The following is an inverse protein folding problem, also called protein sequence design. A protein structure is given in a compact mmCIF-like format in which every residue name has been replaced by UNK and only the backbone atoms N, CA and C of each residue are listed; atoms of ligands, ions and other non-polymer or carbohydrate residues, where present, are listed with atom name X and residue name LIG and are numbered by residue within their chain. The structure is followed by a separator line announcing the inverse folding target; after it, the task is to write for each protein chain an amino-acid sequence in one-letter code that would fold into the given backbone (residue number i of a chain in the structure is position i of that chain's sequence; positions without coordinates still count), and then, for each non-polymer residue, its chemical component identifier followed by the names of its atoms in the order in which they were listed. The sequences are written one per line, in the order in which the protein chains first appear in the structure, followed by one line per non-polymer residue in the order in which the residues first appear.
data_IF_885521590058
#
_entry.id   IF_885521590058
#
_cell.length_a   1.000
_cell.length_b   1.000
_cell.length_c   1.000
_cell.angle_alpha   90.00
_cell.angle_beta   90.00
_cell.angle_gamma   90.00
#
_symmetry.space_group_name_H-M   'P 1'
#
loop_
_entity.id
_entity.type
_entity.pdbx_description
1 polymer ?
#
# COMPACT_ATOMS: atom_id res chain seq x y z
N UNK A 1 10.52 -27.86 -13.03
CA UNK A 1 9.12 -27.29 -12.87
C UNK A 1 8.88 -28.08 -11.00
N UNK A 2 9.00 -29.47 -10.93
CA UNK A 2 8.78 -30.44 -9.71
C UNK A 2 9.16 -29.66 -8.59
N UNK A 3 10.65 -29.36 -8.57
CA UNK A 3 11.32 -29.03 -7.55
C UNK A 3 11.18 -27.46 -7.31
N UNK A 4 10.88 -26.82 -7.85
CA UNK A 4 10.52 -25.36 -7.56
C UNK A 4 9.31 -25.32 -6.93
N UNK A 5 8.11 -26.66 -7.60
CA UNK A 5 6.83 -26.14 -6.66
C UNK A 5 6.78 -26.78 -5.29
N UNK A 6 7.53 -27.60 -5.29
CA UNK A 6 7.91 -28.27 -3.97
C UNK A 6 8.63 -27.31 -2.67
N UNK A 7 9.39 -26.41 -3.27
CA UNK A 7 9.75 -25.45 -2.40
C UNK A 7 9.09 -24.27 -2.38
N UNK A 8 8.44 -23.91 -2.98
CA UNK A 8 7.02 -22.72 -2.58
C UNK A 8 6.34 -23.43 -1.72
N UNK A 9 5.91 -24.44 -2.21
CA UNK A 9 5.20 -25.03 -1.07
C UNK A 9 5.32 -25.32 0.81
N UNK A 10 6.69 -25.95 0.60
CA UNK A 10 7.62 -25.82 1.55
C UNK A 10 7.92 -24.87 2.27
N UNK A 11 7.90 -23.32 1.84
CA UNK A 11 8.25 -22.65 2.40
C UNK A 11 7.15 -22.08 3.14
N UNK A 12 5.77 -21.92 2.28
CA UNK A 12 4.65 -21.66 2.55
C UNK A 12 4.02 -22.00 4.15
N UNK A 13 4.46 -23.53 4.13
CA UNK A 13 3.64 -23.75 5.48
C UNK A 13 5.06 -23.39 6.53
N UNK A 14 6.38 -23.34 6.41
CA UNK A 14 7.16 -22.43 7.34
C UNK A 14 6.87 -20.80 7.55
N UNK A 15 6.73 -20.22 6.81
CA UNK A 15 6.85 -18.66 6.87
C UNK A 15 5.12 -18.09 7.54
N UNK A 16 4.24 -19.48 7.24
CA UNK A 16 2.78 -19.18 7.17
C UNK A 16 2.59 -18.33 8.49
N UNK A 17 3.18 -18.35 9.67
CA UNK A 17 2.77 -17.13 10.49
C UNK A 17 2.88 -16.13 10.34
N UNK A 18 4.45 -15.50 9.91
CA UNK A 18 4.98 -14.61 9.52
C UNK A 18 4.34 -13.98 8.21
N UNK A 19 3.72 -14.73 7.11
CA UNK A 19 2.96 -13.95 5.94
C UNK A 19 1.30 -13.85 6.70
N UNK A 20 1.01 -14.48 7.52
CA UNK A 20 -0.09 -13.84 7.73
C UNK A 20 -0.70 -12.52 8.91
N UNK A 21 0.80 -12.56 9.72
CA UNK A 21 0.84 -11.26 10.49
C UNK A 21 0.83 -10.08 9.32
N UNK A 22 1.96 -10.36 8.20
CA UNK A 22 2.28 -9.42 7.28
C UNK A 22 1.28 -8.68 6.75
N UNK A 23 0.06 -9.77 6.20
CA UNK A 23 -0.96 -9.18 5.84
C UNK A 23 -2.17 -8.53 6.48
N UNK A 24 -2.08 -9.46 8.20
CA UNK A 24 -3.03 -8.08 9.24
C UNK A 24 -2.14 -7.49 9.15
N UNK A 25 -0.90 -7.02 9.56
CA UNK A 25 -0.25 -5.20 8.90
C UNK A 25 -0.63 -4.65 8.41
N UNK A 26 -0.39 -5.19 6.97
CA UNK A 26 -0.79 -3.95 5.40
C UNK A 26 -2.82 -3.56 5.57
N UNK A 27 -3.34 -4.35 6.14
CA UNK A 27 -4.72 -4.34 6.04
C UNK A 27 -5.33 -3.49 7.16
N UNK A 28 -4.26 -3.37 8.35
CA UNK A 28 -4.37 -2.55 9.19
C UNK A 28 -4.26 -0.74 8.60
N UNK A 29 -2.58 -0.76 8.23
CA UNK A 29 -2.61 0.53 7.48
C UNK A 29 -3.24 1.05 6.37
N UNK A 30 -3.82 0.05 5.81
CA UNK A 30 -4.17 0.81 4.56
C UNK A 30 -5.84 0.80 4.59
N UNK A 31 -6.10 0.49 5.83
CA UNK A 31 -7.94 0.67 6.64
C UNK A 31 -7.63 2.44 7.14
N UNK A 32 -6.70 2.61 8.19
CA UNK A 32 -5.66 3.75 8.68
C UNK A 32 -5.40 4.63 7.35
N UNK A 33 -4.88 4.39 6.49
CA UNK A 33 -4.76 5.26 5.89
C UNK A 33 -5.71 5.94 4.77
N UNK A 34 -6.62 4.89 4.57
CA UNK A 34 -7.89 5.73 4.04
C UNK A 34 -8.72 6.30 4.84
N UNK A 35 -8.96 6.55 6.41
CA UNK A 35 -9.93 6.87 6.68
C UNK A 35 -9.10 8.38 7.39
N UNK A 36 -7.59 8.62 6.97
CA UNK A 36 -6.87 9.10 7.06
C UNK A 36 -6.80 10.70 5.89
N UNK A 37 -6.44 10.18 4.67
CA UNK A 37 -5.94 10.93 3.84
C UNK A 37 -7.06 10.59 2.61
N UNK A 38 -8.16 9.91 2.71
CA UNK A 38 -8.83 9.79 1.53
C UNK A 38 -9.43 10.86 0.91
N UNK A 39 -9.88 12.07 1.78
CA UNK A 39 -10.73 13.07 1.59
C UNK A 39 -9.69 13.93 1.06
N UNK A 40 -8.71 13.95 0.88
CA UNK A 40 -7.54 15.22 0.84
C UNK A 40 -6.77 14.57 -0.77
N UNK A 41 -7.27 13.63 -1.13
CA UNK A 41 -6.46 13.29 -2.71
C UNK A 41 -7.94 13.97 -3.82
N UNK A 42 -7.86 15.03 -4.16
CA UNK A 42 -8.83 15.67 -4.94
C UNK A 42 -7.95 16.18 -5.96
N UNK A 43 -8.41 16.43 -6.73
CA UNK A 43 -7.82 16.93 -8.75
C UNK A 43 -7.38 18.28 -8.10
N UNK A 44 -7.98 19.31 -7.10
CA UNK A 44 -7.99 20.42 -7.03
C UNK A 44 -6.22 20.70 -6.66
N UNK A 45 -6.15 19.58 -5.31
CA UNK A 45 -4.66 19.55 -5.03
C UNK A 45 -3.70 19.20 -5.58
N UNK A 46 -3.91 18.26 -6.74
CA UNK A 46 -3.05 17.77 -7.81
C UNK A 46 -2.86 18.38 -9.14
N UNK A 47 -3.79 19.72 -9.35
CA UNK A 47 -3.86 20.29 -10.23
C UNK A 47 -2.39 20.88 -10.84
N UNK A 48 -2.01 21.39 -12.11
CA UNK A 48 -2.40 20.69 -13.49
C UNK A 48 -1.86 19.33 -13.58
N UNK A 49 -1.38 18.28 -12.89
CA UNK A 49 -1.29 17.12 -12.88
C UNK A 49 -2.96 16.34 -12.18
N UNK A 50 -3.18 15.05 -13.02
CA UNK A 50 -3.53 14.09 -12.90
C UNK A 50 -3.72 13.69 -11.15
N UNK A 51 -4.69 13.10 -10.06
CA UNK A 51 -4.23 12.35 -9.11
C UNK A 51 -3.59 11.62 -9.63
N UNK A 52 -2.52 11.27 -8.21
CA UNK A 52 -1.44 10.23 -8.54
C UNK A 52 -2.36 8.73 -8.48
N UNK A 53 -2.05 7.85 -9.12
CA UNK A 53 -2.31 6.38 -9.92
C UNK A 53 -2.42 5.45 -8.11
N UNK A 54 -1.04 5.98 -6.72
CA UNK A 54 -0.68 5.40 -5.93
C UNK A 54 -1.71 6.36 -5.26
N UNK A 55 -2.54 6.26 -4.40
CA UNK A 55 -3.82 7.24 -3.82
C UNK A 55 -4.38 6.25 -2.69
N UNK A 56 -5.30 6.96 -1.30
CA UNK A 56 -6.16 6.52 -0.43
C UNK A 56 -7.10 6.74 -0.88
N UNK A 57 -7.57 6.53 -1.74
CA UNK A 57 -9.39 6.71 -1.87
C UNK A 57 -9.85 5.42 -1.91
N UNK A 58 -9.09 4.34 -2.51
CA UNK A 58 -9.98 3.39 -2.45
C UNK A 58 -8.96 2.05 -1.71
N UNK A 59 -9.79 1.45 -1.07
CA UNK A 59 -9.16 0.16 -0.24
C UNK A 59 -8.07 -0.37 -1.14
N UNK A 60 -8.30 -0.98 -2.20
CA UNK A 60 -7.33 -2.14 -2.84
C UNK A 60 -6.53 -0.78 -3.66
N UNK A 61 -6.42 0.21 -3.68
CA UNK A 61 -5.08 1.85 -4.05
C UNK A 61 -4.44 2.08 -2.39
N UNK A 62 -5.10 1.76 -1.37
CA UNK A 62 -4.28 1.80 -0.41
C UNK A 62 -3.45 0.99 -0.07
N UNK A 63 -4.25 -0.39 -0.06
CA UNK A 63 -3.61 -1.48 0.09
C UNK A 63 -2.13 -2.06 -0.62
N UNK A 64 -2.30 -1.46 -1.83
CA UNK A 64 -1.30 -1.50 -2.95
C UNK A 64 -0.10 -0.61 -2.55
N UNK A 65 -0.84 0.61 -2.14
CA UNK A 65 0.15 1.78 -1.33
C UNK A 65 0.93 1.34 -0.69
N UNK A 66 0.32 0.72 0.49
CA UNK A 66 1.23 0.07 1.74
C UNK A 66 2.27 -0.89 1.06
N UNK A 67 1.54 -1.84 0.66
CA UNK A 67 2.51 -2.88 0.11
C UNK A 67 3.74 -2.24 -0.67
N UNK A 68 3.63 -1.54 -1.36
CA UNK A 68 4.78 -0.50 -2.07
C UNK A 68 5.88 0.34 -1.38
N UNK A 69 4.88 0.68 -0.11
CA UNK A 69 6.04 1.40 1.22
C UNK A 69 6.47 0.33 1.62
N UNK A 70 6.30 -0.93 2.08
CA UNK A 70 7.25 -1.87 2.40
C UNK A 70 7.97 -2.23 1.67
N UNK A 71 7.77 -2.63 0.29
CA UNK A 71 8.77 -2.76 -0.15
C UNK A 71 10.12 -1.57 -0.66
N UNK A 72 9.96 -0.73 0.38
CA UNK A 72 11.46 0.30 0.80
C UNK A 72 10.97 1.96 -0.90
N UNK A 73 9.65 1.77 -1.08
CA UNK A 73 8.86 2.64 -2.21
C UNK A 73 8.13 3.87 -1.39
N UNK A 74 8.81 4.53 -0.54
CA UNK A 74 7.95 5.08 0.75
C UNK A 74 8.50 6.75 0.84
N UNK A 75 9.38 7.13 0.02
CA UNK A 75 9.13 8.92 -0.64
C UNK A 75 8.62 8.95 -1.40
N UNK A 76 8.22 8.70 -3.14
CA UNK A 76 7.24 9.63 -3.13
C UNK A 76 5.54 9.26 -3.28
N UNK A 77 5.45 7.98 -2.32
CA UNK A 77 4.01 8.44 -1.98
C UNK A 77 4.39 9.17 -0.27
N UNK A 78 4.60 9.76 0.44
CA UNK A 78 5.13 10.96 1.24
C UNK A 78 5.04 12.14 0.34
N UNK A 79 5.92 12.51 -0.66
CA UNK A 79 5.55 14.10 -0.83
C UNK A 79 3.89 14.11 -1.74
N UNK A 80 3.63 12.86 -2.39
CA UNK A 80 1.94 12.72 -2.75
C UNK A 80 1.30 13.47 -1.56
N UNK A 81 1.65 12.57 -0.36
CA UNK A 81 0.56 12.74 0.73
C UNK A 81 0.96 14.00 1.40
N UNK A 82 1.75 14.93 1.70
CA UNK A 82 1.98 15.95 2.00
C UNK A 82 1.67 16.83 1.09
N UNK A 83 1.38 17.02 -0.06
CA UNK A 83 1.19 18.15 -1.11
C UNK A 83 -0.48 17.68 -1.04
N UNK A 84 -1.20 16.76 -1.16
CA UNK A 84 -2.53 16.99 -0.79
C UNK A 84 -3.13 17.35 0.60
N UNK A 85 -2.43 17.17 1.63
CA UNK A 85 -2.47 17.71 2.93
C UNK A 85 -2.67 19.62 3.14
N UNK A 86 -0.97 19.81 2.05
CA UNK A 86 -0.98 21.56 2.23
C UNK A 86 -2.01 22.24 1.64
N UNK A 87 -2.54 23.25 2.75
CA UNK A 87 -4.01 23.72 2.71
C UNK A 87 -4.07 25.03 1.28
#
# INVERSE_FOLDING_TARGET
MKVLLSIIISTIGALGNLTFVLVIVIYIFAVIGMQLFSKDYTPDKFAPDPVPRWNFNDFFHSFMMIFRILCGEWIEPLWDCMRAEEE
#
